data_IF_221493021702
#
_entry.id   IF_221493021702
#
_cell.length_a   1.000
_cell.length_b   1.000
_cell.length_c   1.000
_cell.angle_alpha   90.00
_cell.angle_beta   90.00
_cell.angle_gamma   90.00
#
_symmetry.space_group_name_H-M   'P 1'
#
loop_
_entity.id
_entity.type
_entity.pdbx_description
1 polymer ?
#
# COMPACT_ATOMS: atom_id res chain seq x y z
N UNK A 1 -12.63 8.99 -12.34
CA UNK A 1 -10.87 9.67 -12.48
C UNK A 1 -10.72 8.23 -12.81
N UNK A 2 -9.76 8.58 -14.24
CA UNK A 2 -8.67 7.16 -14.37
C UNK A 2 -8.07 6.72 -13.81
N UNK A 3 -7.45 5.88 -13.46
CA UNK A 3 -6.22 5.81 -12.12
C UNK A 3 -5.34 4.75 -13.20
N UNK A 4 -4.40 4.44 -12.65
CA UNK A 4 -2.84 3.48 -13.50
C UNK A 4 -2.49 2.12 -12.13
N UNK A 5 -1.94 1.56 -12.80
CA UNK A 5 -0.87 0.72 -11.90
C UNK A 5 -0.28 -0.16 -12.78
N UNK A 6 0.95 -0.20 -12.25
CA UNK A 6 1.77 -1.34 -12.98
C UNK A 6 1.31 -2.58 -12.06
N UNK A 7 0.81 -4.05 -12.84
CA UNK A 7 1.34 -5.02 -12.63
C UNK A 7 1.81 -6.45 -13.06
N UNK A 8 2.73 -7.00 -12.59
CA UNK A 8 3.82 -7.80 -12.82
C UNK A 8 3.05 -9.43 -12.29
N UNK A 9 3.00 -9.95 -13.34
CA UNK A 9 2.62 -11.36 -12.72
C UNK A 9 3.98 -12.33 -13.33
N UNK A 10 4.38 -12.96 -12.20
CA UNK A 10 5.53 -13.85 -11.77
C UNK A 10 5.77 -15.11 -12.82
N UNK A 11 6.69 -15.46 -13.02
CA UNK A 11 7.35 -16.19 -13.99
C UNK A 11 6.60 -18.16 -13.90
N UNK A 12 6.43 -17.60 -12.43
CA UNK A 12 6.22 -19.33 -11.86
C UNK A 12 5.12 -19.30 -11.93
N UNK A 13 4.20 -18.28 -11.89
CA UNK A 13 2.31 -18.13 -12.03
C UNK A 13 1.70 -19.30 -13.01
N UNK A 14 1.73 -20.57 -12.81
CA UNK A 14 0.47 -21.49 -13.41
C UNK A 14 -0.73 -21.31 -13.86
N UNK A 15 -1.57 -19.89 -13.70
CA UNK A 15 -2.74 -19.54 -13.99
C UNK A 15 -3.95 -20.16 -13.16
N UNK A 16 -3.58 -20.87 -12.56
CA UNK A 16 -4.23 -22.51 -12.18
C UNK A 16 -4.55 -22.14 -10.79
N UNK A 17 -3.42 -22.20 -9.75
CA UNK A 17 -3.39 -21.90 -8.20
C UNK A 17 -3.57 -20.49 -8.09
N UNK A 18 -4.20 -20.45 -7.05
CA UNK A 18 -4.06 -19.24 -6.62
C UNK A 18 -3.07 -18.71 -5.69
N UNK A 19 -2.53 -17.39 -6.02
CA UNK A 19 -1.43 -17.19 -5.60
C UNK A 19 -1.68 -15.69 -4.08
N UNK A 20 -0.81 -15.34 -3.52
CA UNK A 20 -0.49 -13.85 -3.33
C UNK A 20 -0.89 -12.89 -4.16
N UNK A 21 -1.31 -11.33 -3.22
CA UNK A 21 -1.42 -10.43 -3.84
C UNK A 21 -0.70 -9.36 -2.98
N UNK A 22 0.44 -8.70 -3.39
CA UNK A 22 0.85 -7.67 -3.06
C UNK A 22 1.12 -6.43 -3.58
N UNK A 23 0.20 -5.55 -3.18
CA UNK A 23 0.67 -3.97 -3.25
C UNK A 23 1.78 -3.33 -2.67
N UNK A 24 2.45 -2.79 -3.90
CA UNK A 24 3.33 -1.75 -3.30
C UNK A 24 3.18 -0.41 -3.21
N UNK A 25 3.37 0.65 -2.27
CA UNK A 25 3.23 1.83 -2.48
C UNK A 25 4.64 2.93 -2.39
N UNK A 26 4.31 3.98 -3.79
CA UNK A 26 5.32 4.95 -3.82
C UNK A 26 5.26 5.60 -2.24
N UNK A 27 6.59 6.77 -2.04
CA UNK A 27 6.31 7.53 -1.36
C UNK A 27 5.92 8.97 -1.92
N UNK A 28 5.14 10.26 -1.08
CA UNK A 28 5.33 11.16 -1.61
C UNK A 28 6.07 11.61 -2.51
N UNK A 29 5.29 12.53 -3.61
CA UNK A 29 5.84 12.78 -5.34
C UNK A 29 6.40 11.54 -5.86
N UNK A 30 6.25 10.59 -5.35
CA UNK A 30 7.16 9.24 -6.35
C UNK A 30 5.96 8.95 -7.14
N UNK A 31 6.33 7.96 -8.45
CA UNK A 31 5.54 7.65 -9.34
C UNK A 31 5.49 5.76 -9.37
N UNK A 32 4.85 5.24 -9.97
CA UNK A 32 4.95 3.40 -9.82
C UNK A 32 6.14 3.23 -10.88
N UNK A 33 6.42 3.68 -11.34
CA UNK A 33 7.67 3.41 -12.11
C UNK A 33 8.87 3.37 -11.69
N UNK A 34 8.86 5.30 -11.05
CA UNK A 34 10.09 4.94 -10.10
C UNK A 34 10.15 3.92 -8.87
N UNK A 35 9.08 3.91 -7.96
CA UNK A 35 9.15 3.08 -7.50
C UNK A 35 9.22 1.29 -7.53
N UNK A 36 8.97 1.01 -8.79
CA UNK A 36 9.46 0.05 -9.31
C UNK A 36 11.13 -0.24 -9.55
N UNK A 37 11.40 0.86 -9.81
CA UNK A 37 13.06 0.40 -10.36
C UNK A 37 13.89 0.65 -8.64
N UNK A 38 13.08 1.56 -7.90
CA UNK A 38 14.21 1.45 -6.44
C UNK A 38 13.63 0.74 -5.73
N UNK A 39 12.72 -0.10 -5.41
CA UNK A 39 12.45 -1.12 -4.69
C UNK A 39 11.34 -2.73 -5.86
N UNK A 40 12.21 -2.78 -6.49
CA UNK A 40 12.37 -3.72 -7.03
C UNK A 40 11.82 -5.31 -6.62
N UNK A 41 10.65 -5.72 -6.30
CA UNK A 41 10.63 -7.00 -5.86
C UNK A 41 9.67 -8.07 -6.65
N UNK A 42 10.45 -7.93 -8.20
CA UNK A 42 10.18 -8.61 -9.27
C UNK A 42 10.34 -10.06 -8.64
N UNK A 43 11.96 -10.19 -8.60
CA UNK A 43 12.66 -11.73 -8.21
C UNK A 43 12.02 -12.58 -6.99
N UNK A 44 11.44 -11.35 -6.33
CA UNK A 44 10.99 -12.46 -5.01
C UNK A 44 9.57 -12.69 -5.38
N UNK A 45 9.21 -12.17 -6.74
CA UNK A 45 7.79 -12.55 -6.56
C UNK A 45 7.89 -13.77 -7.62
N UNK A 46 8.61 -13.92 -8.44
CA UNK A 46 9.36 -15.02 -9.21
C UNK A 46 9.44 -16.49 -7.74
N UNK A 47 9.83 -16.22 -7.18
CA UNK A 47 10.70 -16.97 -6.28
C UNK A 47 9.49 -17.29 -4.95
N UNK A 48 8.74 -16.24 -4.35
CA UNK A 48 7.47 -17.03 -3.85
C UNK A 48 6.18 -17.46 -4.58
N UNK A 49 6.34 -17.09 -5.81
CA UNK A 49 5.24 -16.94 -6.74
C UNK A 49 3.96 -15.61 -6.34
N UNK A 50 4.03 -14.82 -6.04
CA UNK A 50 2.45 -13.90 -5.91
C UNK A 50 2.53 -12.65 -6.68
N UNK A 51 1.22 -12.29 -6.90
CA UNK A 51 1.47 -10.91 -8.02
C UNK A 51 1.82 -9.73 -7.21
N UNK A 52 2.09 -8.83 -8.08
CA UNK A 52 2.80 -7.52 -7.42
C UNK A 52 2.14 -6.39 -7.96
N UNK A 53 1.77 -5.36 -6.99
CA UNK A 53 1.24 -4.32 -8.08
C UNK A 53 2.24 -3.08 -7.30
N UNK A 54 2.55 -1.97 -8.23
CA UNK A 54 2.73 -0.92 -7.90
C UNK A 54 1.75 0.24 -8.53
N UNK A 55 0.96 0.43 -7.48
CA UNK A 55 -0.24 1.73 -8.17
C UNK A 55 0.36 3.39 -8.42
N UNK A 56 -0.35 3.84 -9.01
CA UNK A 56 -0.04 5.21 -8.90
C UNK A 56 -0.84 6.24 -8.37
N UNK A 57 -0.28 6.81 -7.19
CA UNK A 57 -1.13 7.69 -6.44
C UNK A 57 -1.24 8.79 -7.19
N UNK A 58 -2.74 9.75 -6.72
CA UNK A 58 -3.56 10.82 -7.17
C UNK A 58 -3.07 12.10 -6.90
N UNK A 59 -2.60 13.19 -8.08
CA UNK A 59 -2.18 14.25 -7.91
C UNK A 59 -2.30 14.90 -6.71
N UNK A 60 -2.02 15.87 -5.96
CA UNK A 60 -2.32 16.80 -4.77
C UNK A 60 -2.42 18.08 -5.61
N UNK A 61 -3.04 18.92 -4.78
CA UNK A 61 -3.19 20.23 -5.16
C UNK A 61 -1.57 21.26 -5.36
N UNK A 62 -0.45 20.42 -4.75
CA UNK A 62 0.27 20.80 -5.64
C UNK A 62 1.11 20.11 -6.97
N UNK A 63 0.42 19.42 -7.32
CA UNK A 63 0.59 18.45 -8.70
C UNK A 63 1.59 17.12 -8.66
N UNK A 64 1.78 16.96 -6.68
CA UNK A 64 2.74 15.92 -6.49
C UNK A 64 1.52 14.45 -6.18
N UNK A 65 2.39 13.34 -6.76
CA UNK A 65 1.60 11.97 -6.44
C UNK A 65 1.78 11.78 -4.91
N UNK A 66 0.64 11.15 -4.93
CA UNK A 66 0.07 10.70 -3.16
C UNK A 66 -0.66 9.83 -2.88
N UNK A 67 -0.76 9.28 -1.60
CA UNK A 67 -1.78 8.69 -1.04
C UNK A 67 -2.41 9.40 0.24
N UNK A 68 -4.14 9.46 0.27
CA UNK A 68 -4.83 9.97 1.20
C UNK A 68 -4.35 8.75 2.22
N UNK A 69 -3.87 9.14 3.74
CA UNK A 69 -4.00 7.96 4.34
C UNK A 69 -4.09 8.09 5.88
N UNK A 70 -5.25 9.51 5.26
CA UNK A 70 -5.71 9.58 7.24
C UNK A 70 -7.59 10.00 6.37
N UNK A 71 -8.34 10.38 8.01
CA UNK A 71 -9.74 9.99 7.56
C UNK A 71 -9.84 11.75 6.52
N UNK A 72 -11.13 11.81 5.87
CA UNK A 72 -11.05 13.08 5.08
C UNK A 72 -11.27 14.17 5.94
N UNK A 73 -10.70 14.99 5.61
CA UNK A 73 -10.57 15.95 6.12
C UNK A 73 -9.19 16.61 7.16
N UNK A 74 -8.49 15.00 7.16
CA UNK A 74 -6.99 15.13 7.86
C UNK A 74 -6.30 15.87 7.49
N UNK A 75 -5.00 14.92 7.52
CA UNK A 75 -3.89 15.38 6.76
C UNK A 75 -3.76 15.12 4.81
N UNK A 76 -5.08 14.82 4.30
CA UNK A 76 -5.08 14.47 2.93
C UNK A 76 -5.25 15.41 2.05
N UNK A 77 -3.78 15.11 0.76
CA UNK A 77 -3.84 16.37 -0.13
C UNK A 77 -4.70 16.32 -1.12
N UNK A 78 -5.57 15.67 -1.27
CA UNK A 78 -6.38 15.74 -2.62
C UNK A 78 -8.30 15.20 -2.09
N UNK A 79 -8.96 15.05 -2.23
CA UNK A 79 -10.12 14.50 -2.46
C UNK A 79 -10.10 13.01 -3.18
N UNK A 80 -9.29 12.71 -3.51
CA UNK A 80 -9.22 11.01 -4.17
C UNK A 80 -9.27 10.08 -3.46
N UNK A 81 -10.26 9.46 -4.04
CA UNK A 81 -10.55 8.20 -2.86
C UNK A 81 -9.15 7.10 -3.04
N UNK A 82 -8.50 7.04 -2.16
CA UNK A 82 -7.39 5.88 -2.70
C UNK A 82 -7.83 4.95 -1.88
N UNK A 83 -8.09 4.11 -1.01
CA UNK A 83 -9.09 3.03 -0.91
C UNK A 83 -10.11 2.31 -1.57
N UNK A 84 -10.84 3.26 -2.15
CA UNK A 84 -12.07 2.35 -3.31
C UNK A 84 -10.85 2.18 -4.34
N UNK A 85 -9.69 2.87 -4.97
CA UNK A 85 -8.68 2.36 -5.99
C UNK A 85 -7.96 1.13 -5.60
N UNK A 86 -7.72 1.00 -4.51
CA UNK A 86 -7.32 -0.73 -3.56
C UNK A 86 -8.34 -1.81 -3.90
N UNK A 87 -9.89 -1.30 -3.79
CA UNK A 87 -10.72 -2.00 -3.89
C UNK A 87 -10.83 -2.57 -5.21
N UNK A 88 -11.22 -1.64 -6.13
CA UNK A 88 -11.01 -1.37 -7.46
C UNK A 88 -9.68 -2.30 -8.27
N UNK A 89 -9.01 -2.26 -7.67
CA UNK A 89 -7.55 -3.22 -8.23
C UNK A 89 -8.10 -4.34 -7.56
N UNK A 90 -8.11 -4.55 -6.96
CA UNK A 90 -8.51 -5.87 -5.62
C UNK A 90 -9.37 -6.44 -6.87
N UNK A 91 -10.66 -6.12 -7.59
CA UNK A 91 -11.29 -6.65 -8.08
C UNK A 91 -11.16 -6.89 -9.69
N UNK A 92 -10.14 -6.09 -10.34
CA UNK A 92 -10.07 -6.41 -11.48
C UNK A 92 -8.65 -7.30 -11.18
N UNK A 93 -7.86 -7.50 -10.78
CA UNK A 93 -6.89 -8.62 -10.30
C UNK A 93 -8.07 -10.11 -10.10
N UNK A 94 -8.37 -10.07 -9.09
CA UNK A 94 -9.73 -11.05 -9.12
C UNK A 94 -10.63 -11.45 -10.27
N UNK A 95 -10.74 -10.72 -11.36
CA UNK A 95 -10.99 -10.95 -12.29
C UNK A 95 -10.43 -11.73 -13.50
N UNK A 96 -9.23 -11.47 -13.34
CA UNK A 96 -8.06 -11.92 -14.39
C UNK A 96 -7.16 -12.90 -14.30
N UNK A 97 -7.07 -13.04 -12.83
CA UNK A 97 -5.91 -14.38 -12.09
C UNK A 97 -6.98 -15.07 -10.62
N UNK A 98 -6.25 -16.39 -10.59
CA UNK A 98 -6.44 -16.85 -9.24
C UNK A 98 -5.55 -15.87 -8.10
N UNK A 99 -6.25 -15.57 -7.19
CA UNK A 99 -5.55 -14.70 -6.32
C UNK A 99 -6.67 -15.36 -4.81
N UNK A 100 -5.41 -15.96 -4.21
CA UNK A 100 -6.10 -15.81 -2.75
C UNK A 100 -6.58 -15.09 -1.74
N UNK A 101 -7.96 -14.91 -1.75
CA UNK A 101 -8.45 -13.73 -0.97
C UNK A 101 -7.47 -13.30 0.52
N UNK A 102 -7.25 -14.80 1.37
CA UNK A 102 -7.40 -14.69 2.08
C UNK A 102 -5.20 -14.24 2.30
N UNK A 103 -4.47 -14.14 1.64
CA UNK A 103 -3.12 -13.49 1.34
C UNK A 103 -2.66 -12.13 0.46
N UNK A 104 -3.81 -11.15 0.69
CA UNK A 104 -3.54 -10.02 0.41
C UNK A 104 -2.83 -9.09 0.83
N UNK A 105 -1.78 -8.63 0.52
CA UNK A 105 -0.83 -7.83 1.57
C UNK A 105 -0.62 -6.43 0.76
N UNK A 106 -0.14 -5.51 1.81
CA UNK A 106 0.36 -4.26 1.52
C UNK A 106 1.57 -3.65 1.87
N UNK A 107 2.47 -3.12 1.02
CA UNK A 107 3.28 -2.45 1.71
C UNK A 107 3.61 -1.32 1.23
N UNK A 108 4.23 -0.08 1.76
CA UNK A 108 4.73 0.90 0.76
C UNK A 108 6.40 1.79 1.52
N UNK A 109 6.62 3.07 1.02
CA UNK A 109 7.45 3.68 1.64
C UNK A 109 7.22 5.14 1.91
N UNK A 110 7.20 6.12 3.15
CA UNK A 110 7.25 6.83 3.76
C UNK A 110 5.36 7.38 3.66
N UNK A 111 4.56 8.19 2.62
CA UNK A 111 3.56 8.53 2.81
C UNK A 111 2.55 6.69 2.19
N UNK A 112 3.25 5.94 1.04
CA UNK A 112 2.95 4.84 1.51
C UNK A 112 2.93 3.63 2.52
N UNK A 113 4.02 4.15 2.92
CA UNK A 113 3.82 3.35 4.56
C UNK A 113 2.62 4.01 5.30
N UNK A 114 2.47 4.66 5.55
CA UNK A 114 1.20 5.85 5.87
C UNK A 114 -0.07 5.07 5.48
N UNK A 115 -0.19 4.73 4.02
CA UNK A 115 -1.47 4.67 3.51
C UNK A 115 -1.56 3.24 3.73
N UNK A 116 -0.69 2.14 3.94
CA UNK A 116 -0.39 1.01 4.31
C UNK A 116 -0.93 0.55 5.27
N UNK A 117 -0.75 1.75 6.61
CA UNK A 117 -1.67 0.87 8.39
C UNK A 117 -3.10 1.43 7.27
N UNK A 118 -3.36 3.04 6.97
CA UNK A 118 -4.66 3.10 6.80
C UNK A 118 -5.48 2.05 5.70
N UNK A 119 -4.73 1.28 5.51
CA UNK A 119 -6.02 0.19 4.44
C UNK A 119 -5.98 -0.75 5.50
N UNK A 120 -4.74 -1.22 6.54
CA UNK A 120 -4.84 -1.83 7.63
C UNK A 120 -5.87 -2.08 8.61
N UNK A 121 -6.60 -0.68 8.40
CA UNK A 121 -7.58 -0.26 9.48
C UNK A 121 -9.13 -0.17 8.37
N UNK A 122 -8.94 0.44 7.56
CA UNK A 122 -10.19 0.65 6.97
C UNK A 122 -10.99 -0.75 5.99
N UNK A 123 -9.73 -1.40 5.00
CA UNK A 123 -9.44 -2.92 4.65
C UNK A 123 -9.19 -3.99 5.10
N UNK A 124 -9.76 -3.87 6.82
CA UNK A 124 -9.39 -5.19 7.69
C UNK A 124 -10.01 -6.43 7.14
N UNK A 125 -10.86 -6.39 6.23
CA UNK A 125 -11.32 -7.81 6.19
C UNK A 125 -10.78 -8.32 4.87
N UNK A 126 -10.08 -7.32 4.06
CA UNK A 126 -9.29 -7.53 2.61
C UNK A 126 -8.00 -8.04 2.92
N UNK A 127 -6.97 -6.80 3.76
CA UNK A 127 -5.35 -7.00 3.93
C UNK A 127 -5.42 -8.16 4.95
N UNK A 128 -4.74 -8.51 4.64
CA UNK A 128 -4.16 -9.84 5.78
C UNK A 128 -2.80 -9.11 6.55
N UNK A 129 -2.00 -8.50 5.86
CA UNK A 129 -0.87 -8.43 6.67
C UNK A 129 -0.23 -6.74 6.16
N UNK A 130 0.58 -6.21 6.28
CA UNK A 130 1.19 -4.97 5.79
C UNK A 130 2.75 -4.81 6.16
N UNK A 131 3.34 -3.74 5.61
CA UNK A 131 4.23 -3.59 6.04
C UNK A 131 5.02 -1.87 5.69
N UNK A 132 5.29 -1.30 6.66
CA UNK A 132 5.41 -0.09 6.72
C UNK A 132 6.99 0.78 6.54
N UNK A 133 7.79 1.05 5.91
CA UNK A 133 8.87 1.73 5.64
C UNK A 133 9.30 2.96 5.78
N UNK A 134 10.29 3.64 6.90
CA UNK A 134 10.59 5.07 6.77
C UNK A 134 9.00 6.09 7.43
N UNK A 135 7.85 5.42 7.94
CA UNK A 135 7.00 5.99 8.78
C UNK A 135 6.25 5.55 9.62
N UNK A 136 5.15 5.88 10.36
CA UNK A 136 4.39 5.90 11.51
C UNK A 136 2.88 5.40 11.03
N UNK A 137 2.24 4.62 11.79
CA UNK A 137 0.41 5.00 11.81
C UNK A 137 -0.03 6.61 11.88
N UNK A 138 -0.27 7.58 11.13
CA UNK A 138 -0.94 8.69 11.94
C UNK A 138 -1.95 8.59 12.89
N UNK A 139 -2.01 9.69 14.11
CA UNK A 139 -2.75 9.57 15.41
C UNK A 139 -4.26 9.68 14.88
N UNK A 140 -4.87 10.16 14.08
CA UNK A 140 -6.00 9.69 13.42
C UNK A 140 -6.37 8.38 13.13
N UNK A 141 -5.80 8.18 12.49
CA UNK A 141 -5.99 6.41 11.67
C UNK A 141 -5.94 5.51 13.07
N UNK A 142 -5.02 5.90 13.97
CA UNK A 142 -4.61 5.22 15.04
C UNK A 142 -6.18 5.16 16.13
N UNK A 143 -6.69 6.67 16.17
CA UNK A 143 -7.63 6.80 17.06
C UNK A 143 -9.25 6.45 16.79
N UNK A 144 -8.85 6.13 14.86
CA UNK A 144 -9.91 5.90 14.69
C UNK A 144 -10.16 4.19 14.28
N UNK A 145 -8.99 4.14 14.14
CA UNK A 145 -9.22 2.36 13.86
C UNK A 145 -9.58 1.51 14.75
N UNK A 146 -10.41 0.67 14.44
CA UNK A 146 -11.61 -0.28 14.61
C UNK A 146 -11.59 -1.97 13.98
N UNK A 147 -10.18 -2.57 13.75
CA UNK A 147 -10.30 -3.88 12.89
C UNK A 147 -10.88 -4.58 13.57
N UNK A 148 -11.67 -5.60 13.31
CA UNK A 148 -12.52 -6.67 13.53
C UNK A 148 -11.66 -7.90 13.36
N UNK A 149 -10.32 -8.07 13.50
CA UNK A 149 -9.30 -9.47 13.25
C UNK A 149 -7.86 -8.72 13.10
N UNK A 150 -6.83 -9.74 13.69
CA UNK A 150 -5.69 -9.19 13.84
C UNK A 150 -5.16 -8.64 12.60
N UNK A 151 -4.23 -7.91 12.42
CA UNK A 151 -3.54 -7.46 11.30
C UNK A 151 -2.33 -7.76 11.17
N UNK A 152 -1.59 -8.81 10.85
CA UNK A 152 0.31 -8.64 10.86
C UNK A 152 0.31 -7.19 10.29
N UNK A 153 1.61 -6.70 11.33
CA UNK A 153 2.59 -5.46 11.13
C UNK A 153 4.01 -5.54 11.02
N UNK A 154 4.50 -5.34 9.65
CA UNK A 154 5.79 -5.28 9.76
C UNK A 154 6.33 -3.86 9.80
N UNK A 155 7.22 -3.09 11.02
CA UNK A 155 7.50 -1.51 10.36
C UNK A 155 9.06 -2.06 10.73
N UNK A 156 9.58 -0.87 9.36
CA UNK A 156 10.88 -0.96 9.20
C UNK A 156 11.19 0.90 9.45
N UNK A 157 11.60 1.20 10.40
CA UNK A 157 12.23 2.98 10.90
C UNK A 157 13.43 3.25 11.14
N UNK A 158 14.24 4.27 10.64
CA UNK A 158 15.47 4.64 11.28
C UNK A 158 14.88 5.21 12.57
N UNK A 159 16.51 4.70 13.59
CA UNK A 159 16.70 5.68 14.49
C UNK A 159 17.32 6.73 14.44
N UNK A 160 17.80 7.28 13.43
CA UNK A 160 18.34 8.52 12.81
C UNK A 160 17.37 9.37 11.85
N UNK A 161 16.57 8.91 11.51
CA UNK A 161 15.07 9.69 10.87
C UNK A 161 14.91 10.43 11.25
N UNK A 162 15.46 12.00 10.63
CA UNK A 162 15.17 13.10 10.88
C UNK A 162 13.32 13.52 10.61
N UNK A 163 12.82 13.02 9.44
CA UNK A 163 11.38 13.14 9.06
C UNK A 163 10.45 12.29 9.60
N UNK A 164 10.71 10.86 9.85
CA UNK A 164 9.65 10.02 10.28
C UNK A 164 10.61 9.73 11.67
N UNK A 165 10.36 10.17 12.79
CA UNK A 165 11.32 10.29 14.18
C UNK A 165 10.78 8.72 14.59
N UNK A 166 11.79 8.15 14.90
CA UNK A 166 11.64 7.18 15.38
C UNK A 166 10.94 7.17 16.85
N UNK A 167 11.42 8.08 17.33
CA UNK A 167 10.33 8.07 18.80
C UNK A 167 9.04 9.22 18.57
N UNK A 168 8.75 9.20 17.77
CA UNK A 168 7.44 9.64 16.91
C UNK A 168 7.28 11.35 17.18
N UNK A 169 6.40 12.27 16.56
CA UNK A 169 6.79 13.19 16.21
C UNK A 169 5.51 14.13 17.26
N UNK A 170 5.32 14.77 18.03
CA UNK A 170 4.42 15.96 18.52
C UNK A 170 4.81 17.37 17.52
N UNK A 171 2.98 17.23 16.49
CA UNK A 171 2.66 18.62 16.21
C UNK A 171 1.91 19.83 17.12
#
# INVERSE_FOLDING_TARGET
>A
LTREYLLYVPTSYDGTTPVPLLFNFHGYGGTSAGHLADADMRSLADRETFLLVYPQGSLSSENSPHWNASLPGGDNKSTADDTGFVQAMITSVFSSYQVDGTRIYACGYSNGGEFAYDLACRLNTEIAAIGAVARTMYIETFNNCSPTHPTGILSILGTSDNISNYNGVTF
#
